data_IF_308818581690
#
_entry.id   IF_308818581690
#
_cell.length_a   1.000
_cell.length_b   1.000
_cell.length_c   1.000
_cell.angle_alpha   90.00
_cell.angle_beta   90.00
_cell.angle_gamma   90.00
#
_symmetry.space_group_name_H-M   'P 1'
#
loop_
_entity.id
_entity.type
_entity.pdbx_description
1 polymer ?
#
# COMPACT_ATOMS: atom_id res chain seq x y z
N UNK A 1 -9.29 7.46 -11.16
CA UNK A 1 -8.83 6.70 -9.81
C UNK A 1 -9.61 6.73 -8.31
N UNK A 2 -10.41 5.82 -8.30
CA UNK A 2 -10.85 6.37 -6.92
C UNK A 2 -9.83 5.61 -5.81
N UNK A 3 -9.66 6.48 -5.20
CA UNK A 3 -8.78 5.75 -3.85
C UNK A 3 -9.11 4.84 -3.10
N UNK A 4 -8.91 3.67 -2.73
CA UNK A 4 -9.80 2.69 -2.03
C UNK A 4 -9.63 2.77 -0.35
N UNK A 5 -8.72 3.72 -0.48
CA UNK A 5 -8.56 4.42 1.13
C UNK A 5 -9.38 5.41 0.85
N UNK A 6 -10.59 5.52 2.53
CA UNK A 6 -11.17 6.55 2.58
C UNK A 6 -10.08 8.28 3.05
N UNK A 7 -10.21 8.85 2.25
CA UNK A 7 -9.17 10.36 1.84
C UNK A 7 -9.44 11.02 2.66
N UNK A 8 -10.47 10.85 3.67
CA UNK A 8 -10.88 12.08 5.30
C UNK A 8 -9.85 10.98 5.98
N UNK A 9 -9.44 9.78 6.50
CA UNK A 9 -8.71 9.16 7.11
C UNK A 9 -7.65 9.50 7.06
N UNK A 10 -6.91 9.25 5.60
CA UNK A 10 -5.35 9.33 5.19
C UNK A 10 -5.16 11.14 5.56
N UNK A 11 -6.30 11.93 5.45
CA UNK A 11 -5.78 13.74 5.67
C UNK A 11 -5.76 13.76 7.67
N UNK A 12 -6.71 12.88 8.22
CA UNK A 12 -6.54 13.27 9.59
C UNK A 12 -4.82 12.50 9.99
N UNK A 13 -4.71 11.22 9.32
CA UNK A 13 -3.30 10.51 9.99
C UNK A 13 -1.80 11.73 9.20
N UNK A 14 -2.18 12.22 8.11
CA UNK A 14 -1.04 13.14 7.61
C UNK A 14 -1.17 14.67 8.87
N UNK A 15 -2.46 15.03 9.40
CA UNK A 15 -1.88 16.18 9.98
C UNK A 15 -1.76 16.17 11.78
N UNK A 16 -2.40 14.82 11.72
CA UNK A 16 -1.65 14.35 13.06
C UNK A 16 -0.23 14.40 12.84
N UNK A 17 0.37 14.27 12.04
CA UNK A 17 1.81 13.95 11.73
C UNK A 17 2.59 14.71 10.94
N UNK A 18 1.81 15.40 10.93
CA UNK A 18 2.49 17.21 10.00
C UNK A 18 3.86 17.52 10.19
N UNK A 19 4.14 17.12 11.60
CA UNK A 19 5.74 17.57 12.18
C UNK A 19 6.66 16.46 12.09
N UNK A 20 6.48 15.59 11.28
CA UNK A 20 7.19 14.52 10.72
C UNK A 20 7.95 14.39 9.31
N UNK A 21 8.79 14.16 8.87
CA UNK A 21 9.47 13.90 7.38
C UNK A 21 9.78 12.60 6.98
N UNK A 22 10.21 12.40 5.75
CA UNK A 22 10.93 11.16 5.20
C UNK A 22 10.18 9.75 5.69
N UNK A 23 11.19 9.05 5.73
CA UNK A 23 10.59 7.42 6.32
C UNK A 23 9.34 7.15 7.07
N UNK A 24 10.07 8.25 8.10
CA UNK A 24 9.12 8.08 9.89
C UNK A 24 7.73 8.57 9.74
N UNK A 25 7.78 9.75 8.62
CA UNK A 25 6.15 10.29 8.30
C UNK A 25 5.31 9.34 7.54
N UNK A 26 5.92 8.58 6.74
CA UNK A 26 5.64 7.65 5.76
C UNK A 26 4.93 6.04 5.99
N UNK A 27 5.56 5.59 7.47
CA UNK A 27 5.20 4.65 8.25
C UNK A 27 4.42 4.77 9.26
N UNK A 28 4.26 6.08 9.83
CA UNK A 28 3.40 6.73 10.57
C UNK A 28 2.17 6.78 10.26
N UNK A 29 1.92 7.72 8.86
CA UNK A 29 0.68 7.50 8.23
C UNK A 29 0.04 6.01 8.18
N UNK A 30 0.56 5.19 7.16
CA UNK A 30 0.23 4.05 7.07
C UNK A 30 0.04 2.88 8.41
N UNK A 31 0.63 3.55 9.24
CA UNK A 31 0.36 2.41 10.34
C UNK A 31 -1.09 3.41 11.29
N UNK A 32 -1.33 4.74 11.10
CA UNK A 32 -2.53 5.25 11.79
C UNK A 32 -3.46 4.77 10.54
N UNK A 33 -3.34 4.83 8.85
CA UNK A 33 -4.47 4.57 8.19
C UNK A 33 -5.18 3.12 8.89
N UNK A 34 -4.11 2.39 8.20
CA UNK A 34 -4.23 0.59 8.91
C UNK A 34 -4.43 0.58 9.76
N UNK A 35 -4.49 0.94 10.91
CA UNK A 35 -5.43 0.74 12.52
C UNK A 35 -6.61 1.62 12.50
N UNK A 36 -6.90 2.47 11.65
CA UNK A 36 -8.36 3.23 11.36
C UNK A 36 -8.76 2.50 11.11
N UNK A 37 -8.77 2.03 9.93
CA UNK A 37 -9.71 0.94 8.52
C UNK A 37 -9.80 -0.01 9.21
N UNK A 38 -8.91 -0.54 10.34
CA UNK A 38 -8.75 -1.80 10.71
C UNK A 38 -8.22 -3.31 9.99
N UNK A 39 -7.58 -2.50 8.76
CA UNK A 39 -6.67 -3.47 8.26
C UNK A 39 -5.69 -3.98 8.70
N UNK A 40 -4.76 -2.83 9.48
CA UNK A 40 -3.84 -3.34 10.57
C UNK A 40 -4.01 -3.72 11.85
N UNK A 41 -3.70 -5.20 12.15
CA UNK A 41 -4.09 -5.12 13.59
C UNK A 41 -2.06 -5.35 14.39
N UNK A 42 -1.88 -4.54 14.65
CA UNK A 42 -0.28 -4.90 15.06
C UNK A 42 0.59 -5.27 13.74
N UNK A 43 1.11 -6.49 14.07
CA UNK A 43 1.75 -7.24 12.83
C UNK A 43 1.04 -8.11 11.76
N UNK A 44 -0.14 -7.39 11.96
CA UNK A 44 -1.16 -8.60 11.12
C UNK A 44 -2.13 -7.80 10.31
N UNK A 45 -2.35 -8.14 9.21
CA UNK A 45 -3.36 -7.69 8.27
C UNK A 45 -4.50 -8.67 8.24
N UNK A 46 -5.51 -7.60 7.59
CA UNK A 46 -6.86 -7.97 7.24
C UNK A 46 -7.35 -8.52 5.67
N UNK A 47 -7.17 -9.56 5.32
CA UNK A 47 -7.41 -9.80 3.96
C UNK A 47 -8.76 -9.22 3.65
N UNK A 48 -9.93 -9.56 4.06
CA UNK A 48 -11.38 -8.97 4.38
C UNK A 48 -11.14 -7.46 4.10
N UNK A 49 -10.60 -6.95 5.13
CA UNK A 49 -10.92 -5.37 5.05
C UNK A 49 -10.42 -4.91 3.83
N UNK A 50 -9.17 -5.75 2.97
CA UNK A 50 -8.22 -4.82 2.00
C UNK A 50 -9.32 -5.26 0.81
N UNK A 51 -9.98 -6.77 0.94
CA UNK A 51 -11.38 -7.30 -0.52
C UNK A 51 -12.19 -6.08 -0.42
N UNK A 52 -12.69 -5.82 1.05
CA UNK A 52 -13.72 -4.66 1.13
C UNK A 52 -13.31 -3.63 0.16
N UNK A 53 -12.39 -3.00 -0.34
CA UNK A 53 -11.23 -1.95 -0.48
C UNK A 53 -11.43 -2.12 -2.35
N UNK A 54 -11.37 -4.00 -2.72
CA UNK A 54 -11.18 -3.78 -4.09
C UNK A 54 -12.58 -3.55 -4.92
N UNK A 55 -13.63 -3.73 -3.93
CA UNK A 55 -15.28 -3.60 -4.23
C UNK A 55 -15.16 -1.68 -5.17
N UNK A 56 -14.40 -0.89 -4.55
CA UNK A 56 -14.52 0.16 -5.22
C UNK A 56 -13.41 0.53 -6.30
N UNK A 57 -13.03 -0.29 -7.26
CA UNK A 57 -12.85 -0.47 -8.58
C UNK A 57 -14.05 -0.60 -9.20
N UNK A 58 -14.12 0.17 -10.09
CA UNK A 58 -15.30 0.08 -10.97
C UNK A 58 -14.98 -0.79 -12.26
N UNK A 59 -13.40 -0.95 -12.80
CA UNK A 59 -13.36 -1.53 -13.97
C UNK A 59 -13.04 -3.28 -12.80
N UNK A 60 -13.93 -4.41 -14.02
CA UNK A 60 -13.21 -5.44 -13.50
C UNK A 60 -12.32 -6.32 -13.67
N UNK A 61 -11.61 -5.91 -14.63
CA UNK A 61 -9.67 -6.24 -15.97
C UNK A 61 -9.16 -5.33 -14.24
N UNK A 62 -9.00 -4.21 -13.95
CA UNK A 62 -8.11 -3.31 -12.77
C UNK A 62 -8.67 -4.44 -11.94
N UNK A 63 -9.64 -4.42 -11.30
CA UNK A 63 -10.48 -4.83 -9.82
C UNK A 63 -9.21 -6.42 -10.08
N UNK A 64 -10.03 -7.24 -10.78
CA UNK A 64 -8.82 -8.71 -10.71
C UNK A 64 -7.40 -8.48 -10.29
N UNK A 65 -6.60 -7.96 -11.02
CA UNK A 65 -5.39 -7.12 -11.05
C UNK A 65 -5.05 -6.59 -9.34
N UNK A 66 -6.13 -6.02 -8.85
CA UNK A 66 -5.74 -5.68 -7.28
C UNK A 66 -6.21 -6.98 -6.22
N UNK A 67 -7.10 -7.16 -6.68
CA UNK A 67 -7.53 -8.98 -5.78
C UNK A 67 -6.04 -9.72 -5.62
N UNK A 68 -5.61 -10.24 -6.96
CA UNK A 68 -4.63 -10.97 -7.15
C UNK A 68 -3.39 -10.42 -6.34
N UNK A 69 -3.19 -8.98 -6.33
CA UNK A 69 -2.45 -8.12 -5.54
C UNK A 69 -2.50 -8.39 -3.80
N UNK A 70 -4.07 -8.34 -3.23
CA UNK A 70 -4.31 -8.90 -1.73
C UNK A 70 -4.03 -9.89 -1.65
N UNK A 71 -4.21 -10.77 -2.19
CA UNK A 71 -4.38 -12.18 -1.98
C UNK A 71 -2.88 -12.24 -1.48
N UNK A 72 -1.45 -12.36 -2.72
CA UNK A 72 -0.36 -12.67 -2.79
C UNK A 72 0.24 -11.80 -1.46
N UNK A 73 -0.24 -10.84 -1.29
CA UNK A 73 1.05 -9.79 -0.57
C UNK A 73 0.48 -9.73 1.07
N UNK A 74 -0.91 -10.38 1.41
CA UNK A 74 -1.63 -11.01 2.56
C UNK A 74 -0.84 -12.03 3.13
N UNK A 75 -0.86 -13.41 2.02
CA UNK A 75 -0.13 -14.39 2.25
C UNK A 75 1.42 -14.39 2.41
N UNK A 76 2.00 -13.14 1.99
CA UNK A 76 3.55 -13.06 2.61
C UNK A 76 3.69 -11.85 3.98
N UNK A 77 2.31 -11.58 4.56
CA UNK A 77 2.15 -10.61 5.40
C UNK A 77 3.16 -11.12 6.95
N UNK A 78 3.13 -12.42 7.20
CA UNK A 78 3.65 -12.78 8.09
C UNK A 78 5.58 -12.73 7.81
N UNK A 79 6.30 -12.61 7.36
CA UNK A 79 7.22 -12.71 6.10
C UNK A 79 7.88 -10.64 6.30
N UNK A 80 6.77 -10.22 5.94
CA UNK A 80 6.91 -8.43 5.81
C UNK A 80 6.73 -8.15 7.45
N UNK A 81 6.01 -8.89 8.30
CA UNK A 81 6.37 -8.66 9.35
C UNK A 81 7.83 -8.41 10.20
N UNK A 82 8.36 -9.55 9.59
CA UNK A 82 9.35 -10.32 10.33
C UNK A 82 10.85 -9.02 9.51
N UNK A 83 10.82 -8.60 8.42
CA UNK A 83 11.79 -8.15 7.93
C UNK A 83 10.94 -6.42 8.85
N UNK A 84 10.21 -6.16 9.14
CA UNK A 84 9.88 -4.86 9.68
C UNK A 84 9.92 -5.02 11.03
N UNK A 85 10.56 -6.41 12.09
CA UNK A 85 10.29 -6.08 13.37
C UNK A 85 11.41 -5.23 13.54
N UNK A 86 12.44 -5.29 13.36
CA UNK A 86 13.56 -4.86 14.11
C UNK A 86 13.53 -3.10 13.40
N UNK A 87 13.03 -2.64 13.41
CA UNK A 87 13.18 -0.84 13.40
C UNK A 87 13.85 0.15 14.44
N UNK A 88 14.31 1.43 13.91
CA UNK A 88 14.58 2.06 14.89
C UNK A 88 13.01 3.55 14.90
N UNK A 89 12.49 3.53 14.00
CA UNK A 89 11.52 4.08 13.96
C UNK A 89 10.80 4.53 14.80
N UNK A 90 9.52 5.41 14.82
CA UNK A 90 8.51 5.74 16.00
C UNK A 90 7.14 5.32 15.66
N UNK A 91 7.30 4.71 14.29
CA UNK A 91 5.89 3.50 13.55
C UNK A 91 6.28 2.66 13.67
N UNK A 92 5.80 1.60 13.39
CA UNK A 92 5.88 0.60 12.38
C UNK A 92 6.24 0.45 10.89
N UNK A 93 6.62 0.38 10.13
CA UNK A 93 6.53 0.46 8.86
C UNK A 93 5.71 -0.92 8.28
N UNK A 94 5.83 -1.56 9.03
CA UNK A 94 5.00 -3.13 8.48
C UNK A 94 3.54 -2.02 7.70
N UNK A 95 3.08 -1.67 8.32
CA UNK A 95 1.71 -1.19 7.00
C UNK A 95 1.99 -0.65 5.64
N UNK A 96 3.15 -0.22 6.11
CA UNK A 96 3.78 0.73 4.14
C UNK A 96 4.22 -0.27 3.75
N UNK A 97 5.32 -1.82 4.18
CA UNK A 97 5.56 -2.63 3.19
C UNK A 97 3.98 -3.50 2.68
N UNK A 98 3.06 -3.49 3.58
CA UNK A 98 2.11 -4.22 2.98
C UNK A 98 1.24 -3.85 1.34
N UNK A 99 1.25 -2.28 2.05
CA UNK A 99 0.63 -1.49 0.78
C UNK A 99 1.99 -1.02 -0.47
N UNK A 100 2.94 -1.18 0.34
CA UNK A 100 4.17 -1.33 -1.15
C UNK A 100 4.26 -2.44 -2.30
N UNK A 101 3.93 -3.33 -1.24
CA UNK A 101 3.47 -5.12 -2.11
C UNK A 101 2.58 -5.10 -2.96
N UNK A 102 1.56 -4.59 -2.23
CA UNK A 102 0.17 -4.81 -3.14
C UNK A 102 0.29 -3.74 -4.65
N UNK A 103 0.98 -2.13 -4.09
CA UNK A 103 1.11 -1.41 -5.22
C UNK A 103 2.38 -2.00 -6.11
N UNK A 104 3.06 -2.65 -5.56
CA UNK A 104 4.33 -3.15 -7.04
C UNK A 104 3.65 -4.62 -7.72
N UNK A 105 2.64 -5.21 -7.14
CA UNK A 105 2.04 -6.14 -8.07
C UNK A 105 1.05 -5.00 -8.87
N UNK A 106 0.11 -4.17 -8.30
CA UNK A 106 -0.39 -3.89 -9.44
C UNK A 106 -0.11 -3.29 -10.31
N UNK A 107 1.01 -2.53 -10.48
CA UNK A 107 1.98 -1.45 -11.45
C UNK A 107 2.23 -2.59 -13.08
N UNK A 108 3.03 -3.61 -12.07
CA UNK A 108 3.67 -5.33 -12.46
C UNK A 108 2.54 -5.19 -13.80
N UNK A 109 1.53 -5.63 -13.13
CA UNK A 109 0.68 -6.43 -13.91
C UNK A 109 -0.65 -5.45 -14.32
N UNK A 110 -0.38 -3.97 -14.63
CA UNK A 110 -1.60 -3.29 -14.77
C UNK A 110 -1.88 -3.80 -16.66
N UNK A 111 -2.80 -3.45 -16.65
CA UNK A 111 -3.56 -3.97 -18.28
C UNK A 111 -3.30 -2.97 -18.63
N UNK A 112 -2.47 -2.94 -20.60
CA UNK A 112 -2.08 -1.94 -21.12
C UNK A 112 -3.29 -0.69 -21.72
N UNK A 113 -4.85 -1.00 -21.40
CA UNK A 113 -5.99 -0.25 -21.46
C UNK A 113 -5.84 1.24 -20.59
N UNK A 114 -5.42 0.52 -19.26
CA UNK A 114 -5.13 1.62 -18.06
C UNK A 114 -3.67 1.99 -17.92
N UNK A 115 -2.96 1.33 -18.73
CA UNK A 115 -1.14 1.91 -18.73
C UNK A 115 -1.43 3.33 -19.38
N UNK A 116 -0.75 4.36 -18.59
CA UNK A 116 -0.46 5.89 -19.32
C UNK A 116 1.19 5.45 -19.81
N UNK A 117 1.12 5.47 -20.87
CA UNK A 117 2.40 5.58 -21.90
C UNK A 117 3.47 6.75 -21.26
N UNK A 118 4.21 6.33 -20.79
CA UNK A 118 6.17 7.31 -20.75
C UNK A 118 7.27 6.67 -20.11
N UNK A 119 8.37 7.11 -20.65
CA UNK A 119 9.50 6.52 -19.82
C UNK A 119 9.31 6.59 -18.09
N UNK A 120 8.68 7.26 -17.70
CA UNK A 120 8.59 7.44 -16.27
C UNK A 120 7.59 5.91 -15.83
N UNK A 121 6.73 6.04 -16.31
CA UNK A 121 5.89 4.70 -16.00
C UNK A 121 5.98 3.41 -16.19
N UNK A 122 7.21 3.68 -17.53
CA UNK A 122 7.58 2.27 -18.10
C UNK A 122 8.93 1.37 -17.01
N UNK A 123 9.41 2.73 -16.44
CA UNK A 123 10.32 2.06 -15.55
C UNK A 123 9.73 1.47 -14.33
N UNK A 124 8.71 2.13 -13.91
CA UNK A 124 7.90 1.72 -12.57
C UNK A 124 7.09 0.57 -12.94
N UNK A 125 7.04 0.24 -14.26
CA UNK A 125 6.35 -1.18 -14.71
C UNK A 125 7.36 -2.25 -14.72
N UNK A 126 8.06 -2.02 -15.34
CA UNK A 126 9.54 -2.78 -14.93
C UNK A 126 10.64 -2.75 -13.29
N UNK A 127 9.89 -2.24 -12.50
CA UNK A 127 10.45 -2.55 -11.47
C UNK A 127 11.85 -1.24 -10.54
N UNK A 128 12.29 -0.26 -11.56
CA UNK A 128 12.81 0.32 -11.58
C UNK A 128 12.59 1.75 -9.97
N UNK A 129 13.23 1.45 -9.22
CA UNK A 129 12.85 2.42 -8.14
C UNK A 129 12.86 3.83 -8.12
N UNK A 130 11.58 4.26 -7.59
CA UNK A 130 10.71 5.75 -7.61
C UNK A 130 11.50 6.72 -7.38
N UNK A 131 12.74 6.37 -5.81
CA UNK A 131 12.98 7.35 -5.35
C UNK A 131 15.01 6.41 -5.48
N UNK A 132 15.84 7.73 -5.73
CA UNK A 132 17.40 6.70 -5.59
C UNK A 132 17.21 6.77 -3.91
N UNK A 133 17.80 5.68 -3.60
CA UNK A 133 18.26 5.01 -2.49
C UNK A 133 19.60 5.80 -2.05
#
# INVERSE_FOLDING_TARGET
>A
MHNPIDLSVAEECVEKYKDLSGEELIACIYECVGDKTGVIQGTTVSKDKLLESANNVPDEEMKKVVIAAIELCTEQAAKLAEETANHSMKCSPFAFMVGECIMRHIYAECPESFWKKSDVCDKIKAGVPKCPQ
#
